data_IF_377080903455
#
_entry.id   IF_377080903455
#
_cell.length_a   1.000
_cell.length_b   1.000
_cell.length_c   1.000
_cell.angle_alpha   90.00
_cell.angle_beta   90.00
_cell.angle_gamma   90.00
#
_symmetry.space_group_name_H-M   'P 1'
#
loop_
_entity.id
_entity.type
_entity.pdbx_description
1 polymer ?
#
# COMPACT_ATOMS: atom_id res chain seq x y z
N UNK A 1 58.41 3.35 15.21
CA UNK A 1 57.21 3.46 15.80
C UNK A 1 56.09 4.13 16.03
N UNK A 2 56.10 5.56 15.93
CA UNK A 2 55.16 6.51 15.80
C UNK A 2 54.29 6.38 14.40
N UNK A 3 55.18 6.22 13.53
CA UNK A 3 54.32 5.96 12.09
C UNK A 3 53.29 4.56 12.32
N UNK A 4 53.93 3.55 12.55
CA UNK A 4 52.93 2.53 12.84
C UNK A 4 52.04 2.58 13.65
N UNK A 5 51.99 3.22 14.81
CA UNK A 5 50.73 3.29 15.54
C UNK A 5 49.71 4.58 14.18
N UNK A 6 50.37 5.19 13.82
CA UNK A 6 49.14 6.41 12.76
C UNK A 6 48.52 5.76 11.80
N UNK A 7 49.21 4.81 11.39
CA UNK A 7 48.77 3.61 10.11
C UNK A 7 48.09 2.97 10.98
N UNK A 8 47.73 2.13 11.78
CA UNK A 8 46.89 1.23 12.72
C UNK A 8 45.85 1.80 13.12
N UNK A 9 45.86 3.24 13.69
CA UNK A 9 44.75 4.24 14.04
C UNK A 9 43.75 4.67 12.60
N UNK A 10 44.40 4.50 11.58
CA UNK A 10 43.64 5.18 10.28
C UNK A 10 43.08 4.07 9.90
N UNK A 11 43.56 2.66 9.98
CA UNK A 11 43.18 0.99 9.69
C UNK A 11 42.01 0.90 10.10
N UNK A 12 41.95 1.18 11.89
CA UNK A 12 40.88 1.39 12.79
C UNK A 12 39.75 2.19 12.35
N UNK A 13 39.76 3.77 12.33
CA UNK A 13 39.24 4.28 11.97
C UNK A 13 38.31 3.91 10.20
N UNK A 14 38.65 3.61 9.20
CA UNK A 14 38.37 3.28 7.92
C UNK A 14 37.29 2.28 8.14
N UNK A 15 37.84 0.91 9.33
CA UNK A 15 37.03 -0.04 9.57
C UNK A 15 35.75 0.07 10.22
N UNK A 16 36.20 0.87 11.03
CA UNK A 16 34.56 1.86 12.04
C UNK A 16 33.92 2.57 10.61
N UNK A 17 34.48 3.13 9.59
CA UNK A 17 33.45 3.97 8.80
C UNK A 17 33.18 2.93 7.93
N UNK A 18 33.56 2.16 7.66
CA UNK A 18 32.70 0.95 6.80
C UNK A 18 31.80 0.12 7.26
N UNK A 19 32.07 0.14 8.44
CA UNK A 19 30.85 -1.04 9.47
C UNK A 19 29.74 -0.18 10.10
N UNK A 20 30.33 1.39 10.24
CA UNK A 20 29.07 2.23 10.95
C UNK A 20 28.00 2.57 9.94
N UNK A 21 28.83 2.62 8.82
CA UNK A 21 27.59 2.83 7.41
C UNK A 21 26.78 1.65 6.81
N UNK A 22 27.19 0.48 7.48
CA UNK A 22 26.27 -0.71 7.58
C UNK A 22 24.75 -0.90 8.35
N UNK A 23 25.30 -0.32 9.34
CA UNK A 23 24.42 0.04 10.56
C UNK A 23 23.36 0.97 10.16
N UNK A 24 23.20 1.87 9.60
CA UNK A 24 22.22 2.62 9.14
C UNK A 24 21.19 2.19 7.94
N UNK A 25 19.53 1.72 8.62
CA UNK A 25 18.60 1.96 8.29
C UNK A 25 18.38 0.23 7.03
N UNK A 26 17.75 -0.40 7.93
CA UNK A 26 17.23 -1.43 7.29
C UNK A 26 15.85 -0.58 5.97
N UNK A 27 15.73 -0.42 5.24
CA UNK A 27 14.80 0.25 4.26
C UNK A 27 13.63 -0.16 4.70
N UNK A 28 12.81 0.45 5.11
CA UNK A 28 11.15 0.27 5.44
C UNK A 28 10.80 -0.95 4.15
N UNK A 29 10.27 -1.48 3.98
CA UNK A 29 9.88 -2.07 2.71
C UNK A 29 8.43 -1.46 2.31
N UNK A 30 8.14 -0.83 1.58
CA UNK A 30 6.85 -0.75 0.89
C UNK A 30 5.73 -0.94 1.15
N UNK A 31 4.93 -0.14 1.28
CA UNK A 31 3.30 -1.23 1.44
C UNK A 31 2.66 -2.35 -0.03
N UNK A 32 3.43 -1.83 -0.86
CA UNK A 32 3.13 -2.39 -2.09
C UNK A 32 3.58 -3.51 -2.19
N UNK A 33 4.83 -3.87 -1.59
CA UNK A 33 6.08 -4.74 -1.57
C UNK A 33 5.62 -5.63 -0.30
N UNK A 34 5.23 -5.26 0.51
CA UNK A 34 4.81 -5.97 2.12
C UNK A 34 3.43 -6.32 1.60
N UNK A 35 2.36 -6.38 0.79
CA UNK A 35 1.54 -6.65 0.36
C UNK A 35 1.07 -6.71 -0.88
N UNK A 36 2.14 -7.33 -1.96
CA UNK A 36 1.93 -7.37 -3.23
C UNK A 36 0.73 -8.25 -3.77
N UNK A 37 0.15 -9.19 -3.25
CA UNK A 37 -0.99 -10.19 -3.40
C UNK A 37 -2.13 -9.57 -3.22
N UNK A 38 -2.28 -8.71 -2.39
CA UNK A 38 -3.69 -8.23 -1.81
C UNK A 38 -3.86 -6.92 -2.98
N UNK A 39 -2.40 -6.27 -3.26
CA UNK A 39 -1.98 -5.21 -4.13
C UNK A 39 -2.75 -5.97 -5.75
N UNK A 40 -2.40 -6.90 -5.84
CA UNK A 40 -2.53 -7.50 -7.40
C UNK A 40 -4.27 -7.74 -7.24
N UNK A 41 -4.86 -7.98 -6.39
CA UNK A 41 -6.14 -8.77 -6.35
C UNK A 41 -7.00 -7.38 -6.58
N UNK A 42 -6.91 -6.51 -5.68
CA UNK A 42 -7.60 -5.51 -5.51
C UNK A 42 -7.19 -4.38 -7.17
N UNK A 43 -6.30 -4.29 -7.43
CA UNK A 43 -6.12 -3.88 -8.84
C UNK A 43 -6.85 -5.05 -10.09
N UNK A 44 -7.70 -6.09 -9.63
CA UNK A 44 -8.37 -6.81 -10.49
C UNK A 44 -7.81 -7.23 -12.12
N UNK A 45 -6.66 -7.13 -12.30
CA UNK A 45 -5.57 -6.98 -13.31
C UNK A 45 -6.37 -5.60 -14.37
N UNK A 46 -6.81 -5.07 -14.32
CA UNK A 46 -7.24 -3.32 -15.26
C UNK A 46 -5.95 -3.07 -15.47
N UNK A 47 -6.00 -2.99 -17.00
CA UNK A 47 -4.62 -1.94 -17.78
C UNK A 47 -4.57 -1.00 -17.51
N UNK A 48 -5.47 -0.04 -16.81
CA UNK A 48 -5.92 0.99 -16.27
C UNK A 48 -5.41 1.65 -14.91
N UNK A 49 -5.37 0.64 -14.03
CA UNK A 49 -4.93 1.00 -13.11
C UNK A 49 -3.65 0.97 -12.39
N UNK A 50 -3.47 1.66 -12.07
CA UNK A 50 -1.91 1.91 -11.22
C UNK A 50 -2.05 2.26 -9.92
N UNK A 51 -0.62 2.49 -9.06
CA UNK A 51 -0.29 2.86 -7.88
C UNK A 51 0.02 4.54 -8.09
N UNK A 52 -0.30 4.92 -7.17
CA UNK A 52 -0.08 6.77 -7.49
C UNK A 52 0.65 7.21 -6.19
N UNK A 53 0.57 6.54 -5.25
CA UNK A 53 1.34 6.62 -3.72
C UNK A 53 1.84 5.24 -3.54
N UNK A 54 2.65 5.44 -2.89
CA UNK A 54 3.54 3.98 -2.15
C UNK A 54 4.91 4.23 -1.10
N UNK A 55 4.21 4.39 0.21
CA UNK A 55 5.22 4.32 1.31
C UNK A 55 5.05 3.55 2.35
N UNK A 56 5.99 3.47 3.23
CA UNK A 56 6.21 2.16 4.75
C UNK A 56 4.73 2.61 5.21
N UNK A 57 3.78 2.93 5.12
CA UNK A 57 2.44 3.21 6.21
C UNK A 57 1.21 3.34 5.26
N UNK A 58 1.06 3.46 3.71
CA UNK A 58 0.82 3.86 2.90
C UNK A 58 0.35 4.05 1.23
N UNK A 59 -0.16 3.20 0.99
CA UNK A 59 -0.54 2.81 -0.59
C UNK A 59 -1.72 3.42 -1.04
N UNK A 60 -1.69 4.38 -2.20
CA UNK A 60 -3.33 4.68 -3.12
C UNK A 60 -2.81 3.99 -4.17
N UNK A 61 -4.10 3.27 -4.63
CA UNK A 61 -3.93 2.18 -5.56
C UNK A 61 -5.31 2.69 -6.54
N UNK A 62 -5.42 2.16 -8.09
CA UNK A 62 -6.48 2.51 -8.52
C UNK A 62 -6.93 3.15 -9.83
N UNK A 63 -7.90 3.61 -10.59
CA UNK A 63 -7.92 4.03 -11.78
C UNK A 63 -8.24 5.56 -11.48
N UNK A 64 -7.95 6.84 -12.00
CA UNK A 64 -8.54 7.56 -12.18
C UNK A 64 -8.39 8.41 -13.42
N UNK A 65 -9.64 8.47 -13.74
CA UNK A 65 -9.72 9.24 -15.13
C UNK A 65 -10.58 10.21 -14.82
N UNK A 66 -9.60 11.76 -16.31
CA UNK A 66 -11.06 12.42 -16.27
C UNK A 66 -12.75 12.16 -16.79
N UNK A 67 -13.28 11.45 -17.71
CA UNK A 67 -13.65 11.38 -18.28
C UNK A 67 -14.71 10.25 -17.54
N UNK A 68 -14.11 9.46 -16.89
CA UNK A 68 -15.30 7.77 -16.42
C UNK A 68 -14.68 7.78 -14.90
N UNK A 69 -14.27 9.21 -14.74
CA UNK A 69 -14.30 9.42 -12.60
C UNK A 69 -13.05 8.80 -12.14
N UNK A 70 -13.37 8.67 -11.11
CA UNK A 70 -11.43 7.94 -10.28
C UNK A 70 -12.52 6.90 -8.97
N UNK A 71 -11.78 5.91 -9.29
CA UNK A 71 -12.04 4.62 -8.27
C UNK A 71 -10.72 4.04 -7.86
N UNK A 72 -10.73 4.86 -6.40
CA UNK A 72 -9.06 4.70 -5.78
C UNK A 72 -9.17 3.74 -4.40
N UNK A 73 -8.28 2.58 -3.76
CA UNK A 73 -8.36 2.24 -3.01
C UNK A 73 -6.97 2.99 -2.45
N UNK A 74 -7.38 3.27 -0.86
CA UNK A 74 -6.20 3.85 -0.12
C UNK A 74 -5.91 2.50 1.18
N UNK A 75 -4.97 2.35 1.55
CA UNK A 75 -4.72 0.96 2.49
C UNK A 75 -3.31 1.88 3.35
N UNK A 76 -4.05 1.80 4.50
CA UNK A 76 -3.14 2.42 5.77
C UNK A 76 -2.54 1.41 6.61
N UNK A 77 -1.33 1.35 6.88
CA UNK A 77 -1.08 0.75 8.23
C UNK A 77 -1.39 1.09 9.25
N UNK A 78 -1.64 0.35 10.41
CA UNK A 78 -2.49 1.11 11.67
C UNK A 78 -1.04 0.83 12.96
N UNK A 79 -0.61 1.89 13.47
CA UNK A 79 -0.16 0.99 14.95
C UNK A 79 -0.45 0.08 15.56
N UNK A 80 -1.70 -0.06 15.73
CA UNK A 80 -2.38 -1.78 16.24
C UNK A 80 -2.36 -2.55 15.51
N UNK A 81 -1.42 -2.29 14.34
CA UNK A 81 -1.15 -4.37 13.33
C UNK A 81 -2.53 -4.26 12.75
N UNK A 82 -3.56 -3.41 12.49
CA UNK A 82 -4.13 -3.47 12.20
C UNK A 82 -4.20 -2.52 10.66
N UNK A 83 -4.92 -3.01 9.02
CA UNK A 83 -4.65 -2.25 7.98
C UNK A 83 -6.05 -2.04 7.44
N UNK A 84 -6.56 -0.62 7.29
CA UNK A 84 -7.37 0.09 6.73
C UNK A 84 -7.63 0.64 5.57
N UNK A 85 -8.23 -0.09 4.99
CA UNK A 85 -8.82 -0.06 2.81
C UNK A 85 -10.05 0.83 3.12
N UNK A 86 -9.48 2.01 2.78
CA UNK A 86 -10.82 2.69 1.92
C UNK A 86 -10.92 2.82 0.43
N UNK A 87 -11.58 2.33 -0.35
CA UNK A 87 -12.13 2.25 -1.12
C UNK A 87 -13.36 3.58 -1.43
N UNK A 88 -12.84 4.21 -2.65
CA UNK A 88 -13.64 5.68 -2.69
C UNK A 88 -13.93 5.29 -4.36
N UNK A 89 -15.40 6.03 -5.00
CA UNK A 89 -15.86 6.92 -6.15
C UNK A 89 -15.67 7.89 -6.35
N UNK A 90 -15.24 8.67 -7.26
CA UNK A 90 -15.60 9.87 -7.36
C UNK A 90 -15.89 10.64 -8.55
N UNK A 91 -16.40 11.65 -9.13
CA UNK A 91 -16.47 12.13 -10.51
C UNK A 91 -17.01 11.01 -11.76
N UNK A 92 -17.70 9.97 -10.74
CA UNK A 92 -18.42 8.81 -12.10
C UNK A 92 -19.49 9.57 -12.68
N UNK A 93 -19.82 9.66 -13.80
CA UNK A 93 -21.35 9.77 -14.38
C UNK A 93 -22.13 8.75 -14.09
N UNK A 94 -21.79 7.78 -13.99
CA UNK A 94 -22.70 6.59 -14.09
C UNK A 94 -23.18 6.23 -12.01
N UNK A 95 -21.81 6.67 -11.15
CA UNK A 95 -22.03 6.38 -10.03
C UNK A 95 -21.97 7.17 -9.31
N UNK A 96 -22.74 7.83 -8.05
CA UNK A 96 -22.19 8.71 -7.27
C UNK A 96 -21.32 8.77 -6.60
N UNK A 97 -20.61 10.14 -6.12
CA UNK A 97 -19.75 9.92 -5.15
C UNK A 97 -20.03 9.11 -3.91
N UNK A 98 -19.02 8.21 -3.34
CA UNK A 98 -18.76 7.34 -2.41
C UNK A 98 -17.70 7.19 -1.78
N UNK A 99 -17.83 6.48 -0.49
CA UNK A 99 -16.73 5.81 -0.16
C UNK A 99 -16.99 4.90 1.23
N UNK A 100 -16.35 3.91 0.84
CA UNK A 100 -16.18 2.70 2.16
C UNK A 100 -14.58 2.13 2.64
N UNK A 101 -15.52 2.31 4.29
CA UNK A 101 -13.84 1.95 4.96
C UNK A 101 -14.35 0.41 5.16
N UNK A 102 -13.47 -0.29 5.31
CA UNK A 102 -12.96 -1.78 5.80
C UNK A 102 -11.21 -1.78 6.59
N UNK A 103 -11.40 -3.02 7.86
CA UNK A 103 -10.52 -2.97 8.03
C UNK A 103 -10.31 -4.33 8.58
N UNK A 104 -8.59 -4.96 8.79
CA UNK A 104 -8.57 -6.10 8.07
C UNK A 104 -7.31 -6.42 9.21
N UNK A 105 -7.31 -7.12 9.71
CA UNK A 105 -5.53 -7.67 10.51
C UNK A 105 -4.54 -7.33 9.39
N UNK A 106 -2.90 -7.36 9.78
CA UNK A 106 -2.43 -7.13 8.67
C UNK A 106 -1.67 -8.90 8.37
N UNK A 107 -2.09 -10.21 9.76
CA UNK A 107 -1.73 -11.26 9.20
C UNK A 107 -3.02 -11.42 8.36
N UNK A 108 -4.27 -11.64 8.32
CA UNK A 108 -5.46 -11.58 7.39
C UNK A 108 -4.90 -11.05 6.23
N UNK A 109 -4.63 -9.88 5.75
CA UNK A 109 -4.11 -9.12 4.65
C UNK A 109 -2.66 -9.81 3.92
N UNK A 110 -1.97 -10.74 4.81
CA UNK A 110 -0.41 -11.36 4.33
C UNK A 110 -1.12 -12.63 4.24
N UNK A 111 -1.94 -13.70 5.01
CA UNK A 111 -2.04 -15.10 4.97
C UNK A 111 -3.30 -15.13 4.17
N UNK A 112 -4.15 -14.22 3.89
CA UNK A 112 -5.53 -14.55 2.62
C UNK A 112 -5.90 -13.23 2.11
N UNK A 113 -5.10 -13.38 1.36
CA UNK A 113 -5.55 -11.84 0.34
C UNK A 113 -6.53 -11.54 -0.18
N UNK A 114 -6.85 -12.74 -0.84
CA UNK A 114 -8.71 -13.14 -1.58
C UNK A 114 -9.41 -13.09 -0.68
N UNK A 115 -9.49 -13.12 0.91
CA UNK A 115 -10.83 -13.28 1.59
C UNK A 115 -11.22 -11.77 1.49
N UNK A 116 -10.22 -11.31 1.73
CA UNK A 116 -9.88 -9.37 1.85
C UNK A 116 -10.45 -8.98 0.34
N UNK A 117 -10.09 -9.35 -0.45
CA UNK A 117 -10.41 -8.31 -1.93
C UNK A 117 -12.25 -9.22 -1.90
N UNK A 118 -12.37 -10.85 -1.86
CA UNK A 118 -13.89 -11.14 -1.61
C UNK A 118 -14.70 -10.01 -1.03
N UNK A 119 -14.45 -10.13 -0.07
CA UNK A 119 -15.22 -9.42 1.14
C UNK A 119 -15.14 -7.62 0.96
N UNK A 120 -14.36 -6.98 0.13
CA UNK A 120 -14.37 -5.69 -0.61
C UNK A 120 -15.51 -5.85 -1.93
N UNK A 121 -15.35 -6.61 -2.92
CA UNK A 121 -15.93 -6.52 -3.81
C UNK A 121 -17.43 -6.84 -3.78
N UNK A 122 -17.42 -7.83 -3.26
CA UNK A 122 -18.97 -8.06 -2.08
C UNK A 122 -19.85 -6.98 -1.73
N UNK A 123 -18.99 -5.87 -1.22
CA UNK A 123 -19.62 -5.38 -0.22
C UNK A 123 -19.59 -3.91 -1.71
N UNK A 124 -18.68 -3.29 -2.18
CA UNK A 124 -18.66 -2.77 -3.45
C UNK A 124 -19.94 -2.85 -4.52
N UNK A 125 -20.32 -4.14 -4.67
CA UNK A 125 -20.85 -4.75 -6.07
C UNK A 125 -22.03 -4.90 -5.14
N UNK A 126 -22.77 -4.78 -3.85
CA UNK A 126 -23.99 -4.72 -3.15
C UNK A 126 -24.27 -3.03 -3.21
N UNK A 127 -23.37 -2.44 -3.23
CA UNK A 127 -23.37 -0.81 -2.72
C UNK A 127 -23.73 -0.40 -4.38
N UNK A 128 -23.15 -0.51 -5.18
CA UNK A 128 -23.07 -0.24 -6.42
C UNK A 128 -24.38 -0.45 -6.98
N UNK A 129 -24.90 -2.20 -6.71
CA UNK A 129 -26.30 -2.58 -7.18
C UNK A 129 -27.27 -1.63 -6.82
N UNK A 130 -27.35 -1.75 -5.03
CA UNK A 130 -28.07 -0.59 -4.81
C UNK A 130 -28.39 1.15 -5.22
N UNK A 131 -27.79 1.31 -5.52
CA UNK A 131 -27.47 2.53 -6.50
C UNK A 131 -28.24 2.33 -7.58
N UNK A 132 -27.51 1.40 -8.56
CA UNK A 132 -28.71 1.54 -9.89
C UNK A 132 -29.52 0.61 -9.74
N UNK A 133 -30.42 -0.27 -8.94
CA UNK A 133 -31.59 -0.42 -8.86
C UNK A 133 -32.55 0.24 -7.99
N UNK A 134 -31.89 1.21 -7.88
CA UNK A 134 -32.99 2.59 -7.41
C UNK A 134 -33.30 3.59 -8.72
N UNK A 135 -32.51 3.50 -9.55
CA UNK A 135 -32.59 4.46 -10.87
C UNK A 135 -33.50 4.15 -11.64
N UNK A 136 -33.91 2.54 -11.40
CA UNK A 136 -35.03 1.58 -12.23
C UNK A 136 -36.79 1.37 -11.39
#
# INVERSE_FOLDING_TARGET
>A
MIFTIIILVLALLVVLFLYGSKLNGAAVPKLSEKYPDLTTRLLGGNAKARIFHDRDNKLILGIKSLEAGSTLFEIKELSDGNVRIWYTVSESPMIPNFQERFEFTQATCLNDPDEVAEKIDFFIGRRIQKHLGNML
#
